data_IF_457973740105
#
_entry.id   IF_457973740105
#
_cell.length_a   1.000
_cell.length_b   1.000
_cell.length_c   1.000
_cell.angle_alpha   90.00
_cell.angle_beta   90.00
_cell.angle_gamma   90.00
#
_symmetry.space_group_name_H-M   'P 1'
#
loop_
_entity.id
_entity.type
_entity.pdbx_description
1 polymer ?
#
# COMPACT_ATOMS: atom_id res chain seq x y z
N UNK A 1 -30.70 -13.73 -7.47
CA UNK A 1 -29.71 -13.30 -8.07
C UNK A 1 -29.15 -12.92 -6.74
N UNK A 2 -27.87 -13.84 -5.96
CA UNK A 2 -27.41 -13.65 -4.25
C UNK A 2 -25.99 -13.03 -5.22
N UNK A 3 -25.79 -12.31 -4.49
CA UNK A 3 -24.99 -11.16 -4.44
C UNK A 3 -23.55 -11.72 -4.23
N UNK A 4 -22.44 -11.94 -4.98
CA UNK A 4 -21.49 -12.95 -4.43
C UNK A 4 -20.61 -11.98 -3.75
N UNK A 5 -19.89 -11.83 -2.64
CA UNK A 5 -19.61 -11.11 -1.46
C UNK A 5 -18.00 -10.43 -2.55
N UNK A 6 -18.76 -9.19 -3.02
CA UNK A 6 -17.02 -8.61 -3.14
C UNK A 6 -16.04 -8.77 -2.59
N UNK A 7 -14.60 -8.96 -3.40
CA UNK A 7 -13.61 -9.39 -3.38
C UNK A 7 -12.96 -8.45 -1.68
N UNK A 8 -13.26 -8.65 -0.46
CA UNK A 8 -12.37 -8.15 0.82
C UNK A 8 -11.17 -7.90 0.08
N UNK A 9 -10.75 -6.80 -0.16
CA UNK A 9 -9.26 -6.33 -0.80
C UNK A 9 -8.40 -6.77 0.65
N UNK A 10 -7.37 -7.18 0.41
CA UNK A 10 -6.26 -7.47 1.73
C UNK A 10 -6.16 -9.05 2.23
N UNK A 11 -5.46 -9.62 1.61
CA UNK A 11 -4.70 -11.11 2.69
C UNK A 11 -4.42 -10.60 3.67
N UNK A 12 -4.41 -9.88 4.62
CA UNK A 12 -3.06 -9.95 6.13
C UNK A 12 -2.87 -10.88 6.44
N UNK A 13 -3.18 -11.70 5.96
CA UNK A 13 -2.02 -13.02 6.90
C UNK A 13 -0.68 -12.75 6.36
N UNK A 14 -0.88 -12.86 4.52
CA UNK A 14 0.43 -12.86 4.13
C UNK A 14 1.40 -11.80 3.86
N UNK A 15 0.92 -10.43 3.66
CA UNK A 15 1.32 -9.43 3.47
C UNK A 15 2.61 -8.87 4.69
N UNK A 16 2.77 -9.65 6.12
CA UNK A 16 3.53 -9.92 6.81
C UNK A 16 4.98 -11.08 6.87
N UNK A 17 4.26 -11.82 6.13
CA UNK A 17 5.29 -12.93 5.43
C UNK A 17 6.13 -12.18 4.26
N UNK A 18 5.62 -11.47 3.43
CA UNK A 18 6.47 -10.63 2.55
C UNK A 18 7.22 -9.42 2.27
N UNK A 19 6.87 -8.94 4.17
CA UNK A 19 7.30 -7.76 4.34
C UNK A 19 8.97 -7.96 4.61
N UNK A 20 9.38 -9.08 5.18
CA UNK A 20 11.19 -8.97 4.88
C UNK A 20 11.43 -9.23 3.44
N UNK A 21 11.03 -9.95 2.84
CA UNK A 21 11.66 -9.94 1.18
C UNK A 21 11.35 -8.51 0.26
N UNK A 22 10.33 -7.47 1.15
CA UNK A 22 9.95 -6.51 0.41
C UNK A 22 11.57 -5.29 1.13
N UNK A 23 11.83 -5.69 1.98
CA UNK A 23 12.92 -4.75 2.61
C UNK A 23 13.89 -5.14 2.10
N UNK A 24 14.77 -6.29 2.31
CA UNK A 24 15.35 -7.25 0.92
C UNK A 24 15.55 -6.13 -0.08
N UNK A 25 14.84 -6.36 -0.82
CA UNK A 25 14.08 -5.53 -2.59
C UNK A 25 14.56 -3.80 -1.94
N UNK A 26 14.02 -3.62 -1.20
CA UNK A 26 14.00 -2.29 -1.31
C UNK A 26 15.44 -1.48 -0.95
N UNK A 27 16.07 -3.09 -0.12
CA UNK A 27 17.61 -2.62 0.59
C UNK A 27 18.59 -2.55 -1.05
N UNK A 28 18.22 -3.53 -1.62
CA UNK A 28 19.66 -3.76 -2.43
C UNK A 28 19.10 -2.70 -3.93
N UNK A 29 17.80 -2.35 -4.09
CA UNK A 29 17.46 -0.75 -5.05
C UNK A 29 18.35 -0.08 -4.50
N UNK A 30 17.91 0.27 -3.44
CA UNK A 30 18.68 1.72 -2.94
C UNK A 30 20.31 1.93 -2.28
N UNK A 31 20.30 0.18 -2.67
CA UNK A 31 22.34 0.23 -2.06
C UNK A 31 22.10 0.33 -0.36
N UNK A 32 21.03 -0.22 0.14
CA UNK A 32 21.55 -0.20 1.75
C UNK A 32 21.59 -1.20 2.22
N UNK A 33 22.03 -1.11 3.70
CA UNK A 33 21.86 -2.75 4.75
C UNK A 33 20.34 -2.88 4.84
N UNK A 34 20.29 -4.05 4.71
CA UNK A 34 18.45 -4.00 4.99
C UNK A 34 18.53 -4.11 5.94
N UNK A 35 19.23 -3.86 7.28
CA UNK A 35 19.23 -3.08 8.66
C UNK A 35 18.87 -1.70 8.72
N UNK A 36 19.05 -1.32 7.77
CA UNK A 36 18.58 0.23 7.32
C UNK A 36 17.02 0.33 7.04
N UNK A 37 16.56 -0.72 6.90
CA UNK A 37 14.88 -0.61 5.82
C UNK A 37 14.25 -1.11 6.72
N UNK A 38 13.19 -0.61 7.49
CA UNK A 38 12.27 -1.14 8.08
C UNK A 38 10.70 -0.99 7.55
N UNK A 39 10.17 -1.90 7.58
CA UNK A 39 8.30 -1.82 6.91
C UNK A 39 7.62 -2.46 8.26
N UNK A 40 6.61 -1.82 8.51
CA UNK A 40 5.69 -1.94 8.94
C UNK A 40 4.25 -1.95 8.36
N UNK A 41 4.27 -3.60 8.45
CA UNK A 41 2.24 -4.00 7.91
C UNK A 41 1.33 -3.05 8.81
N UNK A 42 0.69 -2.48 8.80
CA UNK A 42 -0.30 -1.71 9.49
C UNK A 42 -1.77 -2.38 8.51
N UNK A 43 -2.20 -3.10 9.37
CA UNK A 43 -4.00 -3.65 8.93
C UNK A 43 -4.82 -2.28 9.85
N UNK A 44 -5.29 -1.78 8.49
CA UNK A 44 -6.18 -0.82 8.44
C UNK A 44 -7.96 -1.31 8.31
N UNK A 45 -8.82 -0.98 8.70
CA UNK A 45 -10.44 -1.46 8.61
C UNK A 45 -11.01 -1.45 6.76
N UNK A 46 -11.78 -1.77 6.66
CA UNK A 46 -12.69 -1.40 5.17
C UNK A 46 -13.32 0.12 5.31
N UNK A 47 -13.60 0.32 6.45
CA UNK A 47 -13.93 1.88 6.12
C UNK A 47 -12.94 2.46 6.06
N UNK A 48 -11.71 2.60 6.76
CA UNK A 48 -10.72 3.39 6.44
C UNK A 48 -10.26 3.83 5.18
N UNK A 49 -10.20 2.50 4.63
CA UNK A 49 -9.84 1.95 3.36
C UNK A 49 -11.00 2.85 1.98
N UNK A 50 -12.22 2.68 2.69
CA UNK A 50 -13.39 3.46 2.08
C UNK A 50 -13.15 4.81 2.21
N UNK A 51 -13.09 5.49 2.87
CA UNK A 51 -12.77 6.98 3.50
C UNK A 51 -11.37 7.43 2.92
N UNK A 52 -10.39 6.81 2.35
CA UNK A 52 -9.58 7.37 1.36
C UNK A 52 -9.32 6.77 0.17
N UNK A 53 -10.39 6.06 -0.40
CA UNK A 53 -10.24 5.45 -2.24
C UNK A 53 -10.19 6.87 -2.66
N UNK A 54 -9.00 6.37 -3.38
CA UNK A 54 -8.57 7.61 -4.51
C UNK A 54 -7.80 8.55 -3.77
N UNK A 55 -7.70 8.54 -2.59
CA UNK A 55 -6.62 9.70 -1.49
C UNK A 55 -5.34 9.47 -2.27
N UNK A 56 -4.96 8.21 -2.14
CA UNK A 56 -3.86 7.81 -2.56
C UNK A 56 -3.90 8.01 -4.24
N UNK A 57 -4.50 7.66 -4.69
CA UNK A 57 -4.22 7.30 -6.13
C UNK A 57 -4.35 8.58 -6.77
N UNK A 58 -5.11 9.77 -6.35
CA UNK A 58 -5.19 10.90 -6.58
C UNK A 58 -4.03 11.69 -6.00
N UNK A 59 -2.98 11.99 -4.72
CA UNK A 59 -1.74 11.80 -4.57
C UNK A 59 -0.82 11.36 -5.40
N UNK A 60 -1.04 10.41 -5.12
CA UNK A 60 0.34 9.94 -6.48
C UNK A 60 0.10 10.20 -7.96
N UNK A 61 -0.91 10.80 -8.23
CA UNK A 61 -1.22 11.37 -9.70
C UNK A 61 -0.90 12.91 -9.62
N UNK A 62 -0.72 13.29 -8.55
CA UNK A 62 -0.56 14.97 -8.05
C UNK A 62 1.20 14.80 -7.85
N UNK A 63 1.49 13.99 -7.68
CA UNK A 63 3.23 13.75 -7.78
C UNK A 63 3.73 13.14 -8.92
N UNK A 64 3.01 12.55 -9.66
CA UNK A 64 3.58 12.30 -11.16
C UNK A 64 2.48 13.47 -11.98
N UNK A 65 2.44 14.29 -11.76
CA UNK A 65 1.82 15.46 -12.82
C UNK A 65 0.78 15.40 -13.29
N UNK A 66 0.37 14.25 -13.14
CA UNK A 66 -1.04 13.44 -14.34
C UNK A 66 -2.26 14.50 -13.80
N UNK A 67 -2.34 15.06 -12.56
CA UNK A 67 -3.44 15.60 -12.64
C UNK A 67 -2.85 17.50 -11.42
N UNK A 68 -3.85 18.39 -12.04
CA UNK A 68 -3.40 19.93 -10.91
C UNK A 68 -3.65 19.64 -9.91
N UNK A 69 -2.94 20.48 -8.79
CA UNK A 69 -3.20 20.64 -7.51
C UNK A 69 -4.72 20.63 -6.85
N UNK A 70 -5.10 20.00 -6.06
CA UNK A 70 -6.07 20.54 -5.13
C UNK A 70 -6.26 22.17 -4.61
N UNK A 71 -7.57 22.69 -5.25
CA UNK A 71 -7.15 24.41 -5.05
C UNK A 71 -7.76 24.96 -3.40
#
# INVERSE_FOLDING_TARGET
MSKQPEPVHSTLPEDRICAPQLEAAVAAVMGLMSEKVNIFVQTVSQDEVDLHFGVYERMLAEKFGTIPPLQ
#
